data_IF_780137295102
#
_entry.id   IF_780137295102
#
_cell.length_a   1.000
_cell.length_b   1.000
_cell.length_c   1.000
_cell.angle_alpha   90.00
_cell.angle_beta   90.00
_cell.angle_gamma   90.00
#
_symmetry.space_group_name_H-M   'P 1'
#
loop_
_entity.id
_entity.type
_entity.pdbx_description
1 polymer ?
#
# COMPACT_ATOMS: atom_id res chain seq x y z
N UNK A 1 -16.78 -45.74 39.48
CA UNK A 1 -16.67 -44.78 38.50
C UNK A 1 -16.94 -43.95 37.74
N UNK A 2 -18.11 -43.67 38.22
CA UNK A 2 -18.74 -41.93 38.11
C UNK A 2 -17.55 -40.82 38.55
N UNK A 3 -16.78 -40.72 39.49
CA UNK A 3 -16.17 -39.95 39.74
C UNK A 3 -14.92 -39.49 38.82
N UNK A 4 -14.29 -41.03 38.05
CA UNK A 4 -13.09 -40.93 37.40
C UNK A 4 -13.24 -40.42 35.56
N UNK A 5 -14.68 -40.54 35.45
CA UNK A 5 -14.91 -39.46 34.46
C UNK A 5 -15.12 -38.34 34.50
N UNK A 6 -15.69 -37.75 35.64
CA UNK A 6 -16.01 -36.23 35.96
C UNK A 6 -14.49 -35.32 35.83
N UNK A 7 -13.52 -36.20 36.38
CA UNK A 7 -12.31 -35.73 36.21
C UNK A 7 -11.69 -35.64 34.75
N UNK A 8 -11.66 -36.70 33.77
CA UNK A 8 -11.51 -36.39 32.69
C UNK A 8 -12.20 -35.17 31.49
N UNK A 9 -13.36 -35.28 32.31
CA UNK A 9 -14.11 -34.39 31.24
C UNK A 9 -13.57 -32.61 31.64
N UNK A 10 -13.59 -32.72 33.28
CA UNK A 10 -12.97 -31.19 32.96
C UNK A 10 -11.30 -31.20 32.92
N UNK A 11 -10.59 -32.51 33.02
CA UNK A 11 -9.25 -32.20 31.68
C UNK A 11 -9.59 -31.65 30.45
N UNK A 12 -10.66 -32.52 29.66
CA UNK A 12 -10.57 -32.16 28.49
C UNK A 12 -10.71 -30.51 27.91
N UNK A 13 -12.14 -29.77 29.15
CA UNK A 13 -12.42 -28.18 29.17
C UNK A 13 -11.04 -27.47 29.15
N UNK A 14 -10.31 -28.27 30.05
CA UNK A 14 -8.96 -27.13 30.07
C UNK A 14 -7.84 -26.84 28.82
N UNK A 15 -7.74 -28.20 27.74
CA UNK A 15 -7.36 -28.29 27.13
C UNK A 15 -7.68 -27.39 25.39
N UNK A 16 -8.61 -27.44 25.82
CA UNK A 16 -9.43 -26.25 24.74
C UNK A 16 -9.26 -24.75 24.73
N UNK A 17 -9.07 -24.74 26.19
CA UNK A 17 -9.08 -22.76 25.89
C UNK A 17 -7.60 -22.59 25.55
N UNK A 18 -6.86 -23.53 25.46
CA UNK A 18 -5.00 -23.11 24.75
C UNK A 18 -4.93 -23.17 23.56
N UNK A 19 -5.97 -23.08 22.90
CA UNK A 19 -5.75 -23.33 21.55
C UNK A 19 -6.55 -21.86 20.80
N UNK A 20 -7.06 -21.14 21.42
CA UNK A 20 -7.28 -19.75 20.82
C UNK A 20 -6.78 -18.81 21.05
N UNK A 21 -4.90 -19.05 20.37
CA UNK A 21 -4.30 -17.57 20.15
C UNK A 21 -4.29 -17.23 18.87
N UNK A 22 -5.46 -16.51 18.75
CA UNK A 22 -5.72 -15.67 17.63
C UNK A 22 -4.21 -15.29 17.73
N UNK A 23 -3.65 -15.38 16.56
CA UNK A 23 -2.12 -14.43 16.30
C UNK A 23 -2.98 -13.16 15.75
N UNK A 24 -2.59 -12.56 16.84
CA UNK A 24 -2.96 -10.71 16.12
C UNK A 24 -1.39 -10.37 15.57
N UNK A 25 -1.59 -10.44 14.53
CA UNK A 25 -0.64 -9.66 13.56
C UNK A 25 -0.15 -8.92 13.74
N UNK A 26 1.27 -8.23 15.05
CA UNK A 26 0.91 -7.02 15.39
C UNK A 26 1.35 -6.02 13.99
N UNK A 27 1.17 -4.98 13.77
CA UNK A 27 1.15 -4.07 12.69
C UNK A 27 1.91 -3.23 13.27
N UNK A 28 2.25 -2.31 12.62
CA UNK A 28 3.76 -1.93 13.02
C UNK A 28 3.78 -0.57 11.85
N UNK A 29 4.05 0.42 12.45
CA UNK A 29 3.81 2.01 11.82
C UNK A 29 4.99 2.51 11.64
N UNK A 30 5.52 3.16 10.45
CA UNK A 30 6.76 4.12 10.46
C UNK A 30 6.61 4.95 9.76
N UNK A 31 7.22 6.46 9.83
CA UNK A 31 6.75 7.73 9.15
C UNK A 31 8.16 8.08 9.02
N UNK A 32 8.28 8.64 7.78
CA UNK A 32 9.58 9.41 6.68
C UNK A 32 9.50 10.37 6.18
N UNK A 33 9.83 11.22 6.85
CA UNK A 33 9.68 12.47 6.07
C UNK A 33 10.25 13.09 4.68
N UNK A 34 9.35 13.76 4.09
CA UNK A 34 9.35 14.28 2.76
C UNK A 34 8.97 15.55 2.36
N UNK A 35 9.39 16.22 1.22
CA UNK A 35 9.84 17.61 1.10
C UNK A 35 8.65 17.01 -0.26
N UNK A 36 8.15 18.54 -0.32
CA UNK A 36 7.48 18.27 -1.54
C UNK A 36 8.27 17.89 -3.09
N UNK A 37 7.00 16.84 -3.55
CA UNK A 37 7.53 16.68 -4.95
C UNK A 37 6.95 16.01 -5.99
N UNK A 38 7.02 16.16 -7.51
CA UNK A 38 5.69 16.02 -8.49
C UNK A 38 5.87 14.61 -9.34
N UNK A 39 7.02 14.22 -8.77
CA UNK A 39 7.73 12.81 -9.78
C UNK A 39 7.78 11.66 -8.49
N UNK A 40 7.01 10.44 -8.79
CA UNK A 40 6.80 9.64 -8.06
C UNK A 40 7.24 8.41 -9.01
N UNK A 41 8.44 7.59 -8.31
CA UNK A 41 8.93 6.23 -8.99
C UNK A 41 8.51 5.06 -8.08
N UNK A 42 7.88 3.54 -8.57
CA UNK A 42 7.98 2.72 -7.49
C UNK A 42 8.47 1.89 -8.42
N UNK A 43 9.52 0.92 -7.68
CA UNK A 43 10.26 -0.35 -8.31
C UNK A 43 10.50 -1.35 -7.75
N UNK A 44 9.26 -1.63 -6.70
CA UNK A 44 9.41 -3.25 -6.41
C UNK A 44 7.63 -3.47 -6.19
N UNK A 45 7.08 -4.55 -6.13
CA UNK A 45 6.17 -5.38 -5.60
C UNK A 45 5.82 -4.69 -4.50
N UNK A 46 4.55 -3.52 -4.11
CA UNK A 46 4.44 -3.14 -3.39
C UNK A 46 2.85 -3.05 -3.50
N UNK A 47 2.38 -2.41 -2.39
CA UNK A 47 1.03 -1.64 -2.35
C UNK A 47 1.04 -0.10 -1.85
N UNK A 48 0.55 0.63 -2.87
CA UNK A 48 0.78 2.24 -2.42
C UNK A 48 -0.21 2.75 -2.16
N UNK A 49 -0.87 3.42 -1.44
CA UNK A 49 -2.12 4.26 -0.71
C UNK A 49 -1.57 6.06 -1.63
N UNK A 50 -2.37 6.81 -2.09
CA UNK A 50 -1.90 7.92 -3.15
C UNK A 50 -2.99 8.84 -1.84
N UNK A 51 -2.49 9.92 -1.03
CA UNK A 51 -3.78 10.81 -0.20
C UNK A 51 -3.07 12.16 -0.46
N UNK A 52 -4.28 12.93 -1.24
CA UNK A 52 -4.12 14.13 -1.45
C UNK A 52 -4.42 15.01 -0.37
N UNK A 53 -3.59 15.50 0.24
CA UNK A 53 -3.93 16.38 1.50
C UNK A 53 -2.64 17.41 1.72
N UNK A 54 -3.13 18.79 2.11
CA UNK A 54 -2.93 19.71 1.87
C UNK A 54 -0.99 20.00 2.86
N UNK A 55 -0.90 19.51 3.84
CA UNK A 55 -0.49 19.75 4.88
C UNK A 55 0.88 18.25 5.52
N UNK A 56 0.31 17.15 5.08
CA UNK A 56 1.02 16.13 5.30
C UNK A 56 2.57 15.98 4.71
N UNK A 57 3.68 16.01 5.38
CA UNK A 57 4.97 16.01 4.98
C UNK A 57 5.67 14.69 5.19
N UNK A 58 5.09 13.70 5.34
CA UNK A 58 5.67 12.28 5.67
C UNK A 58 5.28 10.90 5.44
N UNK A 59 5.79 10.32 4.20
CA UNK A 59 5.45 8.76 3.76
C UNK A 59 4.90 8.07 5.14
N UNK A 60 3.82 7.25 5.18
CA UNK A 60 3.42 6.37 6.19
C UNK A 60 3.90 4.99 5.75
N UNK A 61 4.45 4.03 6.67
CA UNK A 61 4.54 2.90 5.87
C UNK A 61 3.98 2.08 6.88
N UNK A 62 3.16 1.03 7.09
CA UNK A 62 2.68 0.25 7.93
C UNK A 62 2.05 -0.97 7.35
N UNK A 63 2.83 -2.12 8.30
CA UNK A 63 2.82 -3.34 8.26
C UNK A 63 3.14 -4.02 9.23
N UNK A 64 3.98 -5.26 8.65
CA UNK A 64 5.05 -5.71 9.86
C UNK A 64 6.07 -4.91 9.53
N UNK A 65 6.90 -5.92 10.72
CA UNK A 65 8.04 -5.44 11.21
C UNK A 65 9.49 -5.71 9.60
N UNK A 66 9.49 -7.10 9.48
CA UNK A 66 10.12 -7.29 8.53
C UNK A 66 9.58 -6.33 6.96
N UNK A 67 8.67 -5.97 6.97
CA UNK A 67 7.83 -5.55 5.99
C UNK A 67 8.59 -3.40 6.27
N UNK A 68 8.16 -3.18 7.02
CA UNK A 68 8.94 -1.54 7.42
C UNK A 68 10.17 -1.86 7.26
N UNK A 69 11.38 -2.95 7.39
CA UNK A 69 12.56 -3.05 7.70
C UNK A 69 12.94 -2.98 6.08
N UNK A 70 12.36 -3.30 4.77
CA UNK A 70 12.72 -3.50 3.92
C UNK A 70 12.47 -2.70 2.90
N UNK A 71 11.40 -1.61 3.23
CA UNK A 71 10.81 -0.63 2.00
C UNK A 71 12.26 0.72 2.68
N UNK A 72 12.56 1.16 1.57
CA UNK A 72 13.47 2.06 1.32
C UNK A 72 12.71 3.68 0.30
N UNK A 73 12.39 4.48 1.48
CA UNK A 73 12.19 6.13 0.83
C UNK A 73 13.43 6.62 0.45
N UNK A 74 13.76 7.18 -0.85
CA UNK A 74 14.39 8.17 -1.46
C UNK A 74 14.19 9.16 -1.78
N UNK A 75 14.30 10.23 -1.40
CA UNK A 75 14.13 11.67 -2.20
C UNK A 75 15.44 12.50 -2.62
N UNK A 76 15.08 12.57 -4.15
CA UNK A 76 16.07 13.53 -4.74
C UNK A 76 15.45 15.20 -5.58
N UNK A 77 15.57 16.10 -4.89
CA UNK A 77 14.64 17.06 -5.09
C UNK A 77 13.36 17.12 -5.14
N UNK A 78 13.00 16.85 -6.88
CA UNK A 78 11.35 16.78 -6.98
C UNK A 78 11.09 15.33 -7.25
N UNK A 79 11.49 14.57 -7.17
CA UNK A 79 11.52 12.82 -7.24
C UNK A 79 11.43 12.35 -6.12
N UNK A 80 10.24 11.61 -5.91
CA UNK A 80 10.20 10.23 -4.58
C UNK A 80 10.65 9.14 -5.08
N UNK A 81 11.14 8.28 -4.97
CA UNK A 81 11.61 6.68 -5.41
C UNK A 81 11.27 5.99 -4.04
N UNK A 82 10.54 4.92 -4.02
CA UNK A 82 9.84 3.63 -3.42
C UNK A 82 10.73 2.42 -3.82
N UNK A 83 11.17 2.04 -3.23
CA UNK A 83 11.58 0.52 -3.70
C UNK A 83 11.53 -0.21 -2.27
N UNK A 84 11.81 -1.47 -2.22
CA UNK A 84 11.88 -2.69 -1.56
C UNK A 84 12.94 -3.70 -1.63
N UNK A 85 13.71 -4.10 -0.91
CA UNK A 85 14.40 -5.26 -0.71
C UNK A 85 13.23 -6.37 -1.31
N UNK A 86 13.98 -7.66 -2.12
CA UNK A 86 12.58 -8.43 -2.43
C UNK A 86 12.06 -9.13 -1.21
N UNK A 87 10.72 -9.54 -1.18
CA UNK A 87 10.17 -10.72 -0.38
C UNK A 87 10.06 -12.06 -1.02
N UNK A 88 11.10 -12.87 -0.64
CA UNK A 88 10.11 -14.34 -0.77
C UNK A 88 9.22 -14.97 -0.46
N UNK A 89 8.38 -14.18 0.48
CA UNK A 89 7.33 -14.04 1.26
C UNK A 89 6.41 -13.30 1.19
N UNK A 90 5.40 -13.42 0.24
CA UNK A 90 4.41 -12.54 0.07
C UNK A 90 2.96 -12.36 0.42
N UNK A 91 2.76 -13.18 1.97
CA UNK A 91 1.69 -13.42 2.55
C UNK A 91 1.82 -12.11 3.15
N UNK A 92 2.62 -11.23 3.41
CA UNK A 92 2.84 -10.43 4.84
C UNK A 92 3.28 -8.55 4.63
N UNK A 93 2.32 -8.64 3.15
CA UNK A 93 2.38 -7.16 3.01
C UNK A 93 1.92 -6.05 3.48
N UNK A 94 2.43 -5.10 3.48
CA UNK A 94 2.20 -3.94 4.25
C UNK A 94 1.99 -2.71 3.04
N UNK A 95 1.44 -1.47 3.69
CA UNK A 95 0.56 -0.68 2.69
C UNK A 95 1.50 0.73 3.08
N UNK A 96 1.81 1.32 2.04
CA UNK A 96 3.05 2.52 1.76
C UNK A 96 1.70 3.70 1.56
N UNK A 97 1.36 4.60 2.59
CA UNK A 97 1.00 5.76 2.34
C UNK A 97 1.70 7.31 1.87
N UNK A 98 1.30 7.56 0.76
CA UNK A 98 2.35 8.55 0.33
C UNK A 98 1.38 10.11 -0.15
N UNK A 99 1.68 11.26 0.58
CA UNK A 99 0.99 12.27 0.60
C UNK A 99 1.56 12.64 -0.44
N UNK A 100 0.61 13.16 -2.11
CA UNK A 100 1.11 13.51 -2.95
C UNK A 100 0.12 14.89 -2.98
N UNK A 101 0.71 15.98 -3.64
CA UNK A 101 0.19 17.80 -3.81
C UNK A 101 0.89 17.49 -5.34
N UNK A 102 -0.12 17.44 -6.60
CA UNK A 102 0.25 18.29 -7.96
C UNK A 102 1.26 17.52 -8.02
N UNK A 103 0.75 16.01 -8.06
CA UNK A 103 1.62 14.75 -8.40
C UNK A 103 1.28 15.21 -10.36
N UNK A 104 2.83 14.88 -10.68
CA UNK A 104 2.39 15.29 -12.42
C UNK A 104 2.89 14.03 -13.08
N UNK A 105 4.15 13.54 -12.67
CA UNK A 105 4.03 12.10 -13.04
C UNK A 105 4.87 11.36 -12.03
N UNK A 106 4.36 9.82 -12.87
CA UNK A 106 4.73 8.57 -11.84
C UNK A 106 4.96 7.26 -12.88
N UNK A 107 6.07 6.96 -12.21
CA UNK A 107 6.67 5.80 -12.90
C UNK A 107 6.40 4.36 -12.08
N UNK A 108 6.10 3.29 -12.58
CA UNK A 108 5.87 2.04 -12.20
C UNK A 108 6.59 0.83 -12.61
N UNK A 109 7.94 0.40 -12.01
CA UNK A 109 8.65 0.03 -12.39
C UNK A 109 8.76 -1.85 -11.91
N UNK A 110 7.65 -2.11 -11.55
CA UNK A 110 7.41 -3.58 -11.06
C UNK A 110 5.74 -3.19 -10.51
N UNK A 111 5.54 -5.18 -10.15
CA UNK A 111 4.60 -5.43 -10.20
C UNK A 111 3.80 -5.00 -8.80
N UNK A 112 3.16 -4.14 -8.63
CA UNK A 112 2.83 -2.57 -7.58
C UNK A 112 0.82 -2.33 -8.34
N UNK A 113 0.67 -2.45 -7.01
CA UNK A 113 -0.67 -2.00 -6.91
C UNK A 113 -0.93 -0.40 -5.95
N UNK A 114 -1.24 0.40 -7.08
CA UNK A 114 -1.45 1.82 -6.68
C UNK A 114 -3.18 2.07 -6.73
N UNK A 115 -3.04 2.49 -5.05
CA UNK A 115 -4.70 3.42 -5.20
C UNK A 115 -4.63 5.02 -4.55
N UNK A 116 -5.52 5.59 -4.95
CA UNK A 116 -6.07 6.48 -4.18
C UNK A 116 -6.61 6.42 -2.87
N UNK A 117 -6.49 7.24 -1.54
CA UNK A 117 -7.42 7.08 -0.69
C UNK A 117 -8.34 8.38 -1.38
N UNK A 118 -7.86 9.53 -2.12
CA UNK A 118 -9.35 10.79 -2.12
C UNK A 118 -8.89 10.78 -3.55
N UNK A 119 -9.89 11.76 -4.23
CA UNK A 119 -9.78 12.41 -5.08
C UNK A 119 -8.27 13.60 -5.38
N UNK A 120 -7.12 13.25 -6.05
CA UNK A 120 -6.26 13.97 -6.62
C UNK A 120 -6.12 14.90 -7.44
N UNK A 121 -5.92 15.96 -6.99
CA UNK A 121 -5.82 17.26 -8.21
C UNK A 121 -4.45 17.48 -8.44
N UNK A 122 -4.53 17.13 -10.00
CA UNK A 122 -3.17 16.94 -10.91
C UNK A 122 -4.19 17.14 -11.87
N UNK A 123 -3.67 18.79 -12.63
CA UNK A 123 -4.07 18.79 -14.02
C UNK A 123 -3.56 18.47 -14.96
N UNK A 124 -2.84 17.24 -15.09
CA UNK A 124 -1.96 16.63 -16.09
C UNK A 124 -1.11 15.53 -15.33
N UNK A 125 -1.43 14.33 -15.00
CA UNK A 125 -1.00 13.31 -14.62
C UNK A 125 -0.30 12.36 -15.63
N UNK A 126 1.13 12.06 -15.44
CA UNK A 126 2.10 10.83 -16.89
C UNK A 126 2.37 10.09 -15.92
N UNK A 127 1.83 8.88 -16.42
CA UNK A 127 1.69 7.68 -16.24
C UNK A 127 2.98 6.51 -17.18
N UNK A 128 3.93 6.13 -16.65
CA UNK A 128 4.79 5.64 -17.54
C UNK A 128 4.88 4.04 -16.66
N UNK A 129 4.08 2.97 -17.44
CA UNK A 129 4.08 1.42 -17.19
C UNK A 129 5.38 0.88 -17.26
N UNK A 130 6.38 0.25 -16.40
CA UNK A 130 7.44 -0.58 -16.80
C UNK A 130 7.07 -2.02 -16.18
N UNK A 131 6.27 -2.18 -15.70
CA UNK A 131 6.15 -3.52 -14.79
C UNK A 131 4.49 -4.05 -15.00
N UNK A 132 4.41 -5.20 -14.27
CA UNK A 132 2.95 -5.10 -14.11
C UNK A 132 2.37 -4.86 -12.91
N UNK A 133 1.34 -4.14 -13.09
CA UNK A 133 0.21 -3.27 -11.81
C UNK A 133 -0.80 -2.97 -12.35
N UNK A 134 -1.80 -2.66 -10.96
CA UNK A 134 -2.90 -2.46 -10.92
C UNK A 134 -2.61 -0.95 -10.32
N UNK A 135 -4.06 -0.32 -11.09
CA UNK A 135 -4.18 1.40 -10.49
C UNK A 135 -5.25 1.58 -10.73
N UNK A 136 -5.70 2.05 -9.30
CA UNK A 136 -7.31 2.61 -8.97
C UNK A 136 -6.89 4.05 -8.85
N UNK A 137 -7.21 4.84 -9.52
CA UNK A 137 -7.37 6.52 -8.92
C UNK A 137 -8.48 7.23 -9.18
N UNK A 138 -8.83 7.81 -8.50
CA UNK A 138 -9.74 8.87 -8.02
C UNK A 138 -8.43 10.23 -8.79
N UNK A 139 -9.18 10.81 -9.52
CA UNK A 139 -8.08 11.84 -10.16
C UNK A 139 -9.13 12.72 -10.73
N UNK A 140 -9.21 14.39 -10.74
CA UNK A 140 -9.62 15.21 -11.48
C UNK A 140 -8.36 15.97 -11.80
N UNK A 141 -8.56 16.01 -13.56
CA UNK A 141 -7.70 16.54 -13.97
C UNK A 141 -7.45 15.20 -15.53
N UNK A 142 -6.46 15.58 -16.47
CA UNK A 142 -6.10 14.47 -17.55
C UNK A 142 -5.12 13.98 -16.88
N UNK A 143 -5.34 12.18 -17.64
CA UNK A 143 -4.46 11.02 -17.08
C UNK A 143 -3.93 10.65 -18.73
N UNK A 144 -2.65 10.86 -18.70
CA UNK A 144 -2.23 10.17 -19.76
C UNK A 144 -1.29 8.51 -19.70
N UNK A 145 -1.22 7.84 -20.10
CA UNK A 145 -0.95 6.70 -20.06
C UNK A 145 0.20 6.15 -20.57
N UNK A 146 1.57 5.81 -20.50
CA UNK A 146 2.08 5.30 -21.73
C UNK A 146 2.85 3.82 -20.83
N UNK A 147 2.59 2.84 -21.98
CA UNK A 147 3.53 1.36 -21.28
C UNK A 147 4.44 1.01 -22.15
N UNK A 148 5.33 0.03 -21.88
CA UNK A 148 6.53 -0.69 -22.25
C UNK A 148 5.84 -1.41 -22.68
N UNK A 149 6.34 -2.37 -24.02
CA UNK A 149 5.78 -3.45 -24.87
C UNK A 149 6.00 -4.45 -23.31
N UNK A 150 5.01 -5.51 -23.78
CA UNK A 150 5.10 -6.90 -23.27
C UNK A 150 4.47 -6.98 -21.35
N UNK A 151 4.27 -5.73 -20.72
CA UNK A 151 3.36 -5.68 -19.28
C UNK A 151 2.25 -5.88 -19.29
N UNK A 152 1.45 -6.12 -18.38
CA UNK A 152 0.20 -6.37 -18.34
C UNK A 152 -0.48 -5.13 -17.25
N UNK A 153 -1.22 -4.25 -17.36
CA UNK A 153 -1.83 -3.41 -16.14
C UNK A 153 -2.81 -3.47 -16.17
N UNK A 154 -4.15 -3.32 -15.37
CA UNK A 154 -5.22 -2.77 -15.27
C UNK A 154 -5.65 -1.46 -14.54
N UNK A 155 -6.45 -0.67 -15.09
CA UNK A 155 -6.60 0.64 -14.66
C UNK A 155 -8.14 1.02 -14.91
N UNK A 156 -8.41 1.15 -13.47
CA UNK A 156 -9.58 2.07 -13.35
C UNK A 156 -9.58 3.62 -12.85
N UNK A 157 -10.69 4.11 -13.38
CA UNK A 157 -10.72 5.79 -13.37
C UNK A 157 -12.26 5.59 -12.47
N UNK A 158 -12.13 6.21 -10.72
CA UNK A 158 -13.25 5.93 -10.57
C UNK A 158 -13.59 7.86 -10.48
N UNK A 159 -14.43 8.11 -11.37
CA UNK A 159 -15.03 9.26 -11.73
C UNK A 159 -16.07 9.72 -9.54
N UNK A 160 -15.80 10.90 -9.25
CA UNK A 160 -16.72 11.35 -8.34
C UNK A 160 -18.27 11.23 -8.64
N UNK A 161 -19.34 10.41 -8.56
CA UNK A 161 -20.92 10.90 -8.96
C UNK A 161 -20.72 12.19 -8.31
N UNK A 162 -21.25 13.23 -9.19
CA UNK A 162 -21.60 14.25 -8.46
C UNK A 162 -23.04 13.99 -7.79
N UNK A 163 -23.01 14.12 -6.52
CA UNK A 163 -24.20 13.81 -5.90
C UNK A 163 -24.92 15.63 -6.27
N UNK A 164 -25.85 15.24 -7.00
CA UNK A 164 -27.06 16.44 -7.90
C UNK A 164 -27.54 16.72 -6.14
N UNK A 165 -27.46 18.00 -5.70
CA UNK A 165 -28.01 18.51 -4.82
C UNK A 165 -29.47 19.00 -5.36
#
# INVERSE_FOLDING_TARGET
MKKKIFLFILLAIMITSLFSQKSSSETFVKKTAVENFNRLIIKSNITVMLIEVPSEDSVRIEGSKKFIEKVMIIQAGKELTVRSKSFKDQKKKGIIYIPVRLLQNMEIGADAKVTSYNVLQSPVLNILINGDCIIDLMLKGRLNIREAEGYNFTYHRIYEKNKAL
#
